data_IF_023349634974
#
_entry.id   IF_023349634974
#
_cell.length_a   1.000
_cell.length_b   1.000
_cell.length_c   1.000
_cell.angle_alpha   90.00
_cell.angle_beta   90.00
_cell.angle_gamma   90.00
#
_symmetry.space_group_name_H-M   'P 1'
#
loop_
_entity.id
_entity.type
_entity.pdbx_description
1 polymer ?
#
# COMPACT_ATOMS: atom_id res chain seq x y z
N UNK A 1 -1.18 21.47 8.74
CA UNK A 1 -1.14 22.24 7.57
C UNK A 1 -1.47 21.51 6.30
N UNK A 2 -2.01 21.09 6.03
CA UNK A 2 -1.98 20.19 4.47
C UNK A 2 -1.67 20.79 3.20
N UNK A 3 -0.11 20.32 3.17
CA UNK A 3 0.52 20.56 1.85
C UNK A 3 -0.40 19.58 0.94
N UNK A 4 -0.99 20.80 -0.05
CA UNK A 4 -1.53 19.72 -1.19
C UNK A 4 -0.38 19.71 -2.24
N UNK A 5 -0.13 18.17 -2.26
CA UNK A 5 0.77 17.82 -3.11
C UNK A 5 -0.10 17.76 -4.75
N UNK A 6 -0.69 18.82 -4.88
CA UNK A 6 -1.84 18.85 -6.31
C UNK A 6 -0.60 19.98 -7.17
N UNK A 7 -0.88 19.23 -8.27
CA UNK A 7 -0.07 19.81 -9.07
C UNK A 7 1.58 20.09 -9.56
N UNK A 8 2.09 19.14 -9.76
CA UNK A 8 3.55 19.18 -10.21
C UNK A 8 2.91 19.67 -11.84
N UNK A 9 3.87 20.66 -11.93
CA UNK A 9 3.40 21.12 -13.17
C UNK A 9 3.86 20.26 -14.02
N UNK A 10 2.95 19.82 -15.20
CA UNK A 10 3.01 19.34 -16.11
C UNK A 10 4.39 19.65 -17.01
N UNK A 11 5.31 20.54 -16.96
CA UNK A 11 6.39 21.34 -16.64
C UNK A 11 7.76 21.08 -16.25
N UNK A 12 7.38 20.36 -15.32
CA UNK A 12 8.83 19.82 -14.49
C UNK A 12 8.62 18.07 -14.50
N UNK A 13 9.18 18.03 -15.57
CA UNK A 13 9.18 16.20 -15.49
C UNK A 13 9.72 15.30 -14.04
N UNK A 14 10.53 16.09 -13.45
CA UNK A 14 10.93 15.75 -12.41
C UNK A 14 10.37 16.04 -11.25
N UNK A 15 9.43 16.43 -10.81
CA UNK A 15 8.35 16.95 -9.93
C UNK A 15 7.69 15.65 -9.72
N UNK A 16 7.71 14.75 -8.30
CA UNK A 16 6.72 13.68 -7.93
C UNK A 16 7.77 12.46 -7.44
N UNK A 17 6.66 11.50 -7.34
CA UNK A 17 7.34 10.55 -6.47
C UNK A 17 7.79 9.25 -7.84
N UNK A 18 9.31 8.93 -7.71
CA UNK A 18 9.58 7.97 -8.95
C UNK A 18 8.93 6.34 -8.82
N UNK A 19 8.21 6.11 -7.36
CA UNK A 19 7.64 5.42 -7.59
C UNK A 19 6.40 5.11 -6.25
N UNK A 20 5.17 5.32 -6.31
CA UNK A 20 4.42 4.85 -5.63
C UNK A 20 3.80 3.67 -4.68
N UNK A 21 3.54 3.05 -3.64
CA UNK A 21 3.09 1.91 -3.37
C UNK A 21 1.80 2.14 -2.53
N UNK A 22 0.65 1.48 -3.38
CA UNK A 22 -0.61 1.80 -2.98
C UNK A 22 -1.15 0.32 -2.48
N UNK A 23 -1.64 0.32 -1.21
CA UNK A 23 -1.41 -0.86 -0.22
C UNK A 23 -2.90 -0.97 0.58
N UNK A 24 -3.43 0.21 -0.02
CA UNK A 24 -5.34 0.73 0.05
C UNK A 24 -6.06 -0.02 -1.19
N UNK A 25 -6.03 0.57 -2.13
CA UNK A 25 -6.34 0.41 -3.37
C UNK A 25 -7.67 0.79 -3.68
N UNK A 26 -8.20 1.29 -3.26
CA UNK A 26 -10.08 1.59 -2.73
C UNK A 26 -9.51 2.97 -2.44
N UNK A 27 -11.23 3.83 -2.22
CA UNK A 27 -11.84 4.92 -1.90
C UNK A 27 -10.96 6.05 -2.45
N UNK A 28 -10.20 6.30 -3.50
CA UNK A 28 -9.36 7.26 -4.63
C UNK A 28 -8.42 6.99 -4.19
N UNK A 29 -7.40 5.93 -3.36
CA UNK A 29 -6.33 6.12 -3.13
C UNK A 29 -5.53 5.54 -4.45
N UNK A 30 -6.45 4.79 -5.00
CA UNK A 30 -5.98 4.31 -6.27
C UNK A 30 -5.19 5.77 -7.54
N UNK A 31 -6.47 6.72 -7.28
CA UNK A 31 -6.45 7.54 -8.28
C UNK A 31 -5.57 8.85 -7.54
N UNK A 32 -5.66 8.98 -6.57
CA UNK A 32 -4.12 9.76 -6.15
C UNK A 32 -3.01 9.13 -6.42
N UNK A 33 -2.39 7.82 -5.93
CA UNK A 33 -1.45 7.15 -6.53
C UNK A 33 -0.61 7.51 -7.63
N UNK A 34 -1.33 7.45 -8.89
CA UNK A 34 -1.16 7.76 -10.03
C UNK A 34 -0.43 9.24 -10.17
N UNK A 35 -0.99 10.26 -9.50
CA UNK A 35 -1.40 11.34 -9.74
C UNK A 35 -0.22 11.97 -8.80
N UNK A 36 0.31 11.55 -8.05
CA UNK A 36 1.93 11.75 -7.46
C UNK A 36 2.83 11.56 -8.17
N UNK A 37 3.20 10.73 -9.32
CA UNK A 37 4.08 10.41 -10.05
C UNK A 37 4.87 11.40 -10.57
N UNK A 38 6.08 11.37 -10.65
CA UNK A 38 6.68 12.58 -11.90
C UNK A 38 6.53 11.40 -13.29
N UNK A 39 7.29 12.01 -14.01
CA UNK A 39 7.02 11.64 -15.63
C UNK A 39 8.25 10.21 -15.22
N UNK A 40 7.62 9.44 -16.06
CA UNK A 40 8.73 7.97 -15.99
C UNK A 40 8.36 7.29 -14.74
N UNK A 41 7.61 7.59 -13.86
CA UNK A 41 7.09 7.12 -12.45
C UNK A 41 6.19 5.61 -12.69
N UNK A 42 6.15 4.75 -11.44
CA UNK A 42 5.61 3.91 -11.42
C UNK A 42 4.51 3.60 -10.30
N UNK A 43 3.15 2.87 -10.62
CA UNK A 43 2.16 2.73 -9.30
C UNK A 43 2.15 1.19 -9.01
N UNK A 44 3.18 1.02 -8.07
CA UNK A 44 2.77 -0.30 -7.25
C UNK A 44 1.59 -0.56 -6.99
N UNK A 45 0.38 -1.16 -7.69
CA UNK A 45 -0.76 -1.80 -7.14
C UNK A 45 -0.88 -2.76 -6.07
N UNK A 46 -1.00 -2.84 -4.89
CA UNK A 46 -0.89 -3.90 -4.16
C UNK A 46 -2.46 -4.25 -3.36
N UNK A 47 -3.26 -2.97 -3.30
CA UNK A 47 -4.43 -2.92 -2.71
C UNK A 47 -5.34 -3.35 -3.72
N UNK A 48 -6.56 -3.88 -3.98
CA UNK A 48 -7.36 -4.42 -4.90
C UNK A 48 -9.09 -4.41 -4.85
N UNK A 49 -9.09 -3.52 -4.04
CA UNK A 49 -10.65 -3.10 -3.75
C UNK A 49 -11.25 -2.25 -4.55
N UNK A 50 -10.36 -0.97 -5.17
CA UNK A 50 -11.27 -0.06 -6.22
C UNK A 50 -10.91 -0.41 -7.53
N UNK A 51 -10.83 0.18 -8.46
CA UNK A 51 -10.41 0.68 -9.84
C UNK A 51 -9.26 1.52 -10.03
N UNK A 52 -8.43 0.99 -10.54
CA UNK A 52 -7.22 2.30 -11.44
C UNK A 52 -7.65 2.72 -12.70
N UNK A 53 -8.07 4.21 -13.00
CA UNK A 53 -8.55 4.45 -14.16
C UNK A 53 -7.56 5.76 -14.23
N UNK A 54 -6.67 6.08 -15.57
CA UNK A 54 -5.71 6.80 -16.05
C UNK A 54 -6.08 6.98 -17.16
N UNK A 55 -6.72 8.55 -17.80
CA UNK A 55 -6.54 8.75 -19.36
C UNK A 55 -5.33 8.11 -19.92
N UNK A 56 -5.39 7.78 -21.12
CA UNK A 56 -4.72 7.34 -22.05
C UNK A 56 -3.58 8.33 -22.52
N UNK A 57 -4.15 9.33 -22.83
CA UNK A 57 -2.94 10.80 -22.70
C UNK A 57 -2.12 11.11 -22.02
N UNK A 58 -2.65 10.91 -20.55
CA UNK A 58 -1.83 11.17 -19.13
C UNK A 58 -0.72 9.78 -19.38
N UNK A 59 -1.18 8.95 -19.41
CA UNK A 59 -0.18 7.66 -19.31
C UNK A 59 0.78 8.16 -20.86
N UNK A 60 0.58 8.15 -21.97
CA UNK A 60 1.11 8.45 -23.09
C UNK A 60 2.48 9.35 -22.95
N UNK A 61 1.82 10.71 -22.19
CA UNK A 61 2.45 12.04 -22.05
C UNK A 61 3.34 11.63 -21.07
N UNK A 62 2.95 11.28 -19.84
CA UNK A 62 4.05 11.37 -18.76
C UNK A 62 4.94 9.37 -18.22
N UNK A 63 4.28 8.70 -19.52
CA UNK A 63 5.36 8.05 -20.14
C UNK A 63 5.27 6.53 -18.82
N UNK A 64 3.98 7.04 -17.63
CA UNK A 64 4.06 6.16 -16.42
C UNK A 64 3.61 4.62 -16.45
N UNK A 65 3.94 3.88 -15.64
CA UNK A 65 3.84 2.42 -15.60
C UNK A 65 3.00 2.27 -14.12
N UNK A 66 1.66 1.34 -14.92
CA UNK A 66 1.29 0.86 -13.60
C UNK A 66 1.53 -0.70 -13.74
N UNK A 67 1.93 -1.25 -12.47
CA UNK A 67 1.92 -2.25 -12.34
C UNK A 67 1.76 -3.08 -10.84
N UNK A 68 0.61 -4.35 -11.35
CA UNK A 68 0.24 -4.94 -9.84
C UNK A 68 1.36 -5.84 -9.80
N UNK A 69 0.91 -5.96 -7.95
CA UNK A 69 1.93 -6.87 -7.39
C UNK A 69 0.97 -7.97 -6.33
N UNK A 70 1.02 -8.93 -6.84
CA UNK A 70 0.27 -9.61 -6.11
C UNK A 70 1.28 -10.96 -4.55
N UNK A 71 0.65 -10.68 -3.51
CA UNK A 71 1.46 -10.99 -1.85
C UNK A 71 3.08 -11.49 -2.29
N UNK A 72 3.26 -12.24 -2.35
CA UNK A 72 4.72 -13.40 -2.56
C UNK A 72 4.88 -14.57 -2.88
N UNK A 73 5.75 -15.28 -3.09
CA UNK A 73 6.57 -16.51 -3.12
C UNK A 73 6.91 -16.93 -1.62
N UNK A 74 7.50 -17.95 -1.70
CA UNK A 74 8.12 -18.85 -0.34
C UNK A 74 9.45 -18.06 -0.11
N UNK A 75 10.05 -18.12 -1.14
CA UNK A 75 11.96 -17.41 -0.90
C UNK A 75 11.11 -15.43 -0.24
N UNK A 76 10.61 -15.07 -0.79
CA UNK A 76 10.07 -13.58 -0.42
C UNK A 76 9.80 -13.94 0.77
N UNK A 77 8.77 -14.81 1.42
CA UNK A 77 8.77 -14.81 3.02
C UNK A 77 9.80 -15.61 3.70
N UNK A 78 10.63 -16.38 3.63
CA UNK A 78 11.59 -16.68 3.91
C UNK A 78 12.57 -15.47 4.45
N UNK A 79 13.03 -14.47 3.33
CA UNK A 79 13.27 -13.92 3.20
C UNK A 79 13.25 -12.24 4.33
N UNK A 80 11.74 -12.18 4.29
CA UNK A 80 10.88 -11.22 5.14
C UNK A 80 11.41 -11.87 6.99
N UNK A 81 11.42 -12.98 7.02
CA UNK A 81 11.52 -13.72 8.20
C UNK A 81 12.93 -13.10 8.86
N UNK A 82 14.05 -13.61 8.12
CA UNK A 82 15.12 -13.03 8.34
C UNK A 82 15.23 -11.82 8.48
N UNK A 83 14.94 -10.89 7.84
CA UNK A 83 15.00 -9.29 8.11
C UNK A 83 13.93 -8.56 9.73
N UNK A 84 13.24 -9.96 9.81
CA UNK A 84 12.45 -9.84 11.37
C UNK A 84 13.21 -10.15 12.31
N UNK A 85 14.27 -11.58 11.93
CA UNK A 85 14.89 -11.56 13.32
C UNK A 85 15.91 -11.00 13.54
N UNK A 86 16.61 -10.22 12.41
CA UNK A 86 17.07 -9.11 12.49
C UNK A 86 16.76 -7.57 13.26
N UNK A 87 15.23 -7.66 13.24
CA UNK A 87 14.88 -6.34 13.91
C UNK A 87 15.10 -5.28 12.86
N UNK A 88 14.77 -5.57 11.65
CA UNK A 88 14.86 -4.56 10.74
C UNK A 88 13.49 -4.34 10.40
N UNK A 89 13.00 -5.30 10.06
CA UNK A 89 11.14 -5.28 10.17
C UNK A 89 10.69 -5.50 11.91
N UNK A 90 9.69 -4.73 12.06
CA UNK A 90 9.12 -4.90 12.79
C UNK A 90 7.19 -5.27 12.83
N UNK A 91 6.36 -6.44 13.38
CA UNK A 91 5.28 -7.04 13.17
C UNK A 91 4.33 -6.50 14.36
N UNK A 92 3.77 -5.35 13.87
CA UNK A 92 3.07 -5.38 14.98
C UNK A 92 1.72 -6.25 15.08
N UNK A 93 1.39 -7.48 16.25
CA UNK A 93 0.65 -8.12 16.18
C UNK A 93 0.21 -7.70 17.66
N UNK A 94 -1.60 -8.16 17.98
CA UNK A 94 -1.94 -7.79 18.84
C UNK A 94 -2.45 -9.65 19.20
N UNK A 95 -2.35 -10.10 20.04
CA UNK A 95 -2.23 -11.65 20.42
C UNK A 95 -3.71 -11.85 21.33
N UNK A 96 -4.71 -12.43 21.03
CA UNK A 96 -5.66 -13.12 21.38
C UNK A 96 -5.78 -14.67 21.72
N UNK A 97 -6.75 -14.72 23.05
CA UNK A 97 -6.40 -16.38 23.29
C UNK A 97 -7.76 -17.14 22.65
N UNK A 98 -8.03 -18.42 22.21
CA UNK A 98 -9.14 -18.81 21.49
C UNK A 98 -10.32 -18.75 22.10
N UNK A 99 -10.31 -18.79 22.87
CA UNK A 99 -11.89 -18.05 23.93
C UNK A 99 -12.36 -16.53 23.40
N UNK A 100 -11.04 -15.75 23.44
CA UNK A 100 -11.46 -14.65 23.19
C UNK A 100 -11.65 -13.90 21.59
N UNK A 101 -12.28 -15.29 21.09
CA UNK A 101 -12.33 -14.81 19.42
C UNK A 101 -13.40 -14.16 19.30
N UNK A 102 -14.40 -14.01 19.71
CA UNK A 102 -15.28 -13.02 19.71
C UNK A 102 -15.00 -11.57 19.89
N UNK A 103 -14.27 -11.43 21.17
CA UNK A 103 -13.84 -10.18 21.62
C UNK A 103 -12.78 -9.57 20.18
N UNK A 104 -11.85 -10.22 19.71
CA UNK A 104 -10.81 -10.61 18.52
C UNK A 104 -11.83 -9.88 17.30
N UNK A 105 -12.90 -10.51 17.23
CA UNK A 105 -13.77 -9.93 16.50
C UNK A 105 -13.91 -8.68 16.26
N UNK A 106 -14.72 -8.13 17.20
CA UNK A 106 -15.72 -6.72 18.07
C UNK A 106 -14.45 -6.09 17.81
N UNK A 107 -13.56 -5.92 18.17
CA UNK A 107 -12.32 -5.29 18.51
C UNK A 107 -11.83 -4.78 16.56
N UNK A 108 -11.53 -5.81 16.26
CA UNK A 108 -11.72 -5.63 15.00
C UNK A 108 -12.64 -4.93 13.46
N UNK A 109 -13.97 -4.71 14.12
CA UNK A 109 -15.05 -4.22 13.62
C UNK A 109 -14.70 -2.82 13.89
N UNK A 110 -14.49 -2.60 15.23
CA UNK A 110 -14.24 -0.95 15.77
C UNK A 110 -12.73 -0.80 15.85
N UNK A 111 -11.66 -1.39 14.37
CA UNK A 111 -10.76 -0.58 14.35
C UNK A 111 -9.91 -0.46 15.16
N UNK A 112 -9.72 -0.83 16.74
CA UNK A 112 -9.13 -1.19 17.91
C UNK A 112 -7.90 -2.11 17.42
N UNK A 113 -7.51 -2.79 16.71
CA UNK A 113 -6.26 -3.62 16.36
C UNK A 113 -5.49 -2.47 15.53
N UNK A 114 -4.51 -2.88 16.21
CA UNK A 114 -2.82 -2.22 15.05
C UNK A 114 -2.60 -3.08 14.61
N UNK A 115 -2.21 -3.33 13.27
CA UNK A 115 -1.44 -4.25 12.91
C UNK A 115 -2.13 -5.56 12.41
N UNK A 116 -2.31 -6.68 13.20
CA UNK A 116 -2.69 -8.06 12.85
C UNK A 116 -3.09 -8.30 14.33
N UNK A 117 -4.63 -9.00 14.40
CA UNK A 117 -4.77 -9.74 15.63
C UNK A 117 -4.43 -11.44 15.31
N UNK A 118 -3.68 -11.82 16.18
CA UNK A 118 -3.68 -13.28 15.85
C UNK A 118 -3.88 -13.73 17.39
N UNK A 119 -4.91 -14.93 16.46
CA UNK A 119 -5.36 -15.99 17.61
C UNK A 119 -4.34 -16.84 18.03
N UNK A 120 -4.08 -16.97 19.21
CA UNK A 120 -3.35 -18.25 19.76
C UNK A 120 -4.37 -19.17 21.04
N UNK A 121 -3.53 -20.38 20.32
CA UNK A 121 -4.08 -21.36 21.22
C UNK A 121 -4.23 -21.69 22.88
#
# INVERSE_FOLDING_TARGET
MKKSFLAGSLYDPYSGAHGVIDFVGERGAEQASWQMLRQGGTHYVVGYGGKVEVPAVHMVISEIVIAGSLVGNYMELVELMELNAEGRVKLHAQQYKLDDINRAIDDFKNRKIVGRGVIVP
#
